data_IF_090821399714
#
_entry.id   IF_090821399714
#
_cell.length_a   1.000
_cell.length_b   1.000
_cell.length_c   1.000
_cell.angle_alpha   90.00
_cell.angle_beta   90.00
_cell.angle_gamma   90.00
#
_symmetry.space_group_name_H-M   'P 1'
#
loop_
_entity.id
_entity.type
_entity.pdbx_description
1 polymer ?
#
# COMPACT_ATOMS: atom_id res chain seq x y z
N UNK A 1 32.32 5.30 -2.71
CA UNK A 1 33.21 6.18 -1.13
C UNK A 1 32.19 5.81 0.19
N UNK A 2 32.35 5.80 1.24
CA UNK A 2 31.03 5.47 2.34
C UNK A 2 30.58 7.41 1.88
N UNK A 3 29.24 6.89 1.79
CA UNK A 3 28.43 8.55 2.17
C UNK A 3 28.40 8.75 3.68
N UNK A 4 28.60 10.12 4.23
CA UNK A 4 28.40 10.26 5.76
C UNK A 4 26.63 9.70 5.86
N UNK A 5 26.26 9.06 6.66
CA UNK A 5 24.81 8.62 6.99
C UNK A 5 24.01 10.16 6.96
N UNK A 6 22.97 9.89 6.49
CA UNK A 6 22.05 11.34 6.31
C UNK A 6 21.34 10.85 8.05
N UNK A 7 21.13 11.85 8.40
CA UNK A 7 20.69 12.07 9.27
C UNK A 7 19.32 12.48 9.96
N UNK A 8 18.06 11.85 10.46
CA UNK A 8 16.93 11.82 10.60
C UNK A 8 16.64 13.39 10.57
N UNK A 9 17.70 14.29 11.41
CA UNK A 9 16.92 15.64 11.01
C UNK A 9 16.76 16.04 10.01
N UNK A 10 17.80 15.89 8.97
CA UNK A 10 17.60 15.90 7.70
C UNK A 10 16.03 16.11 6.62
N UNK A 11 15.91 14.71 6.88
CA UNK A 11 14.54 13.89 6.70
C UNK A 11 13.12 14.80 7.02
N UNK A 12 13.28 14.94 8.21
CA UNK A 12 12.47 16.05 9.19
C UNK A 12 12.52 17.23 8.36
N UNK A 13 13.62 17.90 8.46
CA UNK A 13 13.83 19.29 7.86
C UNK A 13 12.82 19.31 6.51
N UNK A 14 13.33 18.04 5.26
CA UNK A 14 12.68 18.03 4.16
C UNK A 14 11.20 18.00 4.26
N UNK A 15 11.19 16.93 4.96
CA UNK A 15 9.31 17.16 5.38
C UNK A 15 8.79 18.14 5.84
N UNK A 16 9.15 18.95 6.43
CA UNK A 16 9.01 20.83 6.88
C UNK A 16 8.59 21.36 5.83
N UNK A 17 9.42 21.64 5.20
CA UNK A 17 9.78 22.31 3.43
C UNK A 17 8.75 22.03 2.76
N UNK A 18 8.57 20.27 2.67
CA UNK A 18 8.06 19.77 1.32
C UNK A 18 6.17 20.42 2.08
N UNK A 19 5.73 20.46 3.45
CA UNK A 19 4.47 20.60 4.12
C UNK A 19 4.44 22.05 3.81
N UNK A 20 5.64 23.31 3.91
CA UNK A 20 5.21 24.32 3.77
C UNK A 20 5.07 24.91 2.14
N UNK A 21 5.31 24.01 1.41
CA UNK A 21 4.68 24.65 -0.24
C UNK A 21 3.29 24.14 -0.63
N UNK A 22 3.23 24.51 -1.41
CA UNK A 22 1.86 24.08 -2.47
C UNK A 22 2.11 23.49 -4.04
N UNK A 23 3.55 24.02 -4.26
CA UNK A 23 3.64 23.62 -6.08
C UNK A 23 4.33 22.06 -5.50
N UNK A 24 3.46 21.15 -6.25
CA UNK A 24 3.83 19.93 -6.67
C UNK A 24 4.96 19.86 -6.97
N UNK A 25 5.65 20.36 -8.11
CA UNK A 25 7.37 20.61 -8.68
C UNK A 25 7.96 20.76 -7.43
N UNK A 26 7.87 21.85 -6.50
CA UNK A 26 9.15 22.18 -5.48
C UNK A 26 9.08 20.94 -4.39
N UNK A 27 7.90 20.85 -3.92
CA UNK A 27 7.84 18.75 -3.26
C UNK A 27 9.15 17.80 -4.36
N UNK A 28 8.43 17.43 -5.14
CA UNK A 28 9.06 17.01 -6.29
C UNK A 28 10.74 17.00 -6.15
N UNK A 29 11.13 18.33 -5.89
CA UNK A 29 12.36 18.64 -6.27
C UNK A 29 13.37 18.71 -4.41
N UNK A 30 12.70 19.46 -3.51
CA UNK A 30 13.18 18.88 -1.72
C UNK A 30 13.31 17.48 -1.82
N UNK A 31 12.49 16.56 -2.02
CA UNK A 31 12.52 14.88 -1.72
C UNK A 31 13.43 14.62 -2.49
N UNK A 32 13.59 14.86 -4.01
CA UNK A 32 14.29 14.14 -5.69
C UNK A 32 16.34 14.54 -4.47
N UNK A 33 16.42 15.62 -3.97
CA UNK A 33 17.73 16.11 -3.30
C UNK A 33 18.10 15.71 -2.05
N UNK A 34 17.00 15.60 -1.09
CA UNK A 34 17.57 14.19 -0.10
C UNK A 34 17.72 12.68 -0.90
N UNK A 35 16.85 12.31 -1.68
CA UNK A 35 16.98 11.15 -1.89
C UNK A 35 17.78 10.77 -2.53
N UNK A 36 18.92 11.78 -3.80
CA UNK A 36 20.08 11.37 -4.23
C UNK A 36 21.43 11.60 -3.05
N UNK A 37 21.15 11.74 -2.17
CA UNK A 37 22.42 11.88 -0.80
C UNK A 37 22.03 10.43 0.36
N UNK A 38 21.05 9.71 -0.42
CA UNK A 38 21.26 8.32 0.43
C UNK A 38 21.99 7.17 -0.25
N UNK A 39 22.48 6.70 1.01
CA UNK A 39 23.30 5.06 0.49
C UNK A 39 21.95 4.05 -0.02
N UNK A 40 22.30 3.22 -0.20
CA UNK A 40 21.46 2.00 -0.40
C UNK A 40 20.73 1.27 0.38
N UNK A 41 21.03 1.26 1.82
CA UNK A 41 20.29 0.83 2.51
C UNK A 41 19.37 1.84 3.62
N UNK A 42 19.79 3.43 3.06
CA UNK A 42 19.01 4.36 3.63
C UNK A 42 17.38 4.44 2.78
N UNK A 43 17.63 4.07 1.59
CA UNK A 43 16.40 4.92 1.13
C UNK A 43 15.05 3.75 0.97
N UNK A 44 14.85 2.66 1.22
CA UNK A 44 13.64 1.81 2.18
C UNK A 44 13.31 2.56 3.09
N UNK A 45 13.98 2.75 4.29
CA UNK A 45 13.49 3.45 5.11
C UNK A 45 13.07 4.54 5.41
N UNK A 46 13.57 5.66 4.28
CA UNK A 46 13.35 7.37 4.13
C UNK A 46 12.25 7.04 3.23
N UNK A 47 12.17 6.81 2.44
CA UNK A 47 10.84 6.49 1.48
C UNK A 47 9.64 6.22 2.05
N UNK A 48 9.75 5.04 3.44
CA UNK A 48 8.94 4.67 4.16
C UNK A 48 8.13 5.82 5.03
N UNK A 49 9.43 6.59 5.71
CA UNK A 49 9.36 7.85 6.56
C UNK A 49 8.47 8.85 5.45
N UNK A 50 8.83 9.14 4.36
CA UNK A 50 8.42 9.98 3.42
C UNK A 50 7.04 9.77 3.33
N UNK A 51 6.47 8.68 2.98
CA UNK A 51 5.08 7.84 2.51
C UNK A 51 4.57 8.11 3.92
N UNK A 52 4.55 7.87 5.37
CA UNK A 52 4.63 7.74 6.82
C UNK A 52 4.09 6.54 7.08
N UNK A 53 4.60 5.09 6.01
CA UNK A 53 4.49 3.81 6.59
C UNK A 53 5.84 3.28 6.73
N UNK A 54 6.11 3.56 8.06
CA UNK A 54 7.41 2.62 8.18
C UNK A 54 7.21 0.90 7.61
N UNK A 55 8.62 1.02 7.16
CA UNK A 55 8.46 -0.69 6.71
C UNK A 55 8.04 -1.90 7.25
N UNK A 56 8.31 -1.59 8.52
CA UNK A 56 7.58 -2.87 9.76
C UNK A 56 6.35 -2.81 9.97
N UNK A 57 5.49 -1.86 9.38
CA UNK A 57 3.77 -1.90 9.47
C UNK A 57 3.63 -1.09 10.98
N UNK A 58 2.64 -2.01 11.18
CA UNK A 58 2.20 -1.63 12.42
C UNK A 58 2.78 -2.10 13.76
N UNK A 59 3.79 -1.21 14.29
CA UNK A 59 4.85 -1.35 15.60
C UNK A 59 4.08 -1.41 16.92
N UNK A 60 2.47 -1.71 16.93
CA UNK A 60 2.22 -1.96 18.17
C UNK A 60 1.94 -0.86 19.31
N UNK A 61 3.27 0.49 18.90
CA UNK A 61 3.27 1.57 20.21
C UNK A 61 2.34 2.28 19.79
N UNK A 62 1.06 2.01 20.90
CA UNK A 62 -0.18 2.89 21.08
C UNK A 62 -0.03 4.59 21.78
N UNK A 63 -0.68 5.68 20.70
CA UNK A 63 -0.61 6.98 21.71
C UNK A 63 0.05 6.83 22.98
N UNK A 64 -0.75 6.69 24.25
CA UNK A 64 -0.31 6.50 25.09
C UNK A 64 0.99 6.17 25.69
N UNK A 65 1.91 5.52 25.20
CA UNK A 65 3.13 4.56 25.48
C UNK A 65 3.88 5.80 24.83
N UNK A 66 3.95 6.95 23.36
CA UNK A 66 4.26 7.69 23.33
C UNK A 66 4.18 8.77 24.11
N UNK A 67 2.69 9.20 24.26
CA UNK A 67 2.63 10.68 25.01
C UNK A 67 3.84 10.53 26.35
N UNK A 68 3.64 9.24 27.27
CA UNK A 68 4.10 8.79 28.14
C UNK A 68 5.37 8.91 28.37
N UNK A 69 6.24 8.50 27.07
CA UNK A 69 7.79 8.73 26.94
C UNK A 69 8.13 10.15 26.89
N UNK A 70 7.21 11.10 25.63
CA UNK A 70 7.66 12.36 26.05
C UNK A 70 7.12 12.99 27.55
N UNK A 71 6.35 12.87 28.10
CA UNK A 71 5.80 13.27 29.55
C UNK A 71 7.14 13.37 30.55
N UNK A 72 7.86 11.58 30.54
CA UNK A 72 9.26 11.27 31.28
C UNK A 72 9.81 11.95 31.48
N UNK A 73 9.82 13.08 31.12
CA UNK A 73 10.90 14.29 31.47
C UNK A 73 12.66 14.10 30.93
N UNK A 74 12.41 13.73 29.93
CA UNK A 74 13.42 13.78 29.09
C UNK A 74 13.67 14.64 28.49
N UNK A 75 14.45 15.75 28.45
CA UNK A 75 14.86 17.20 27.99
C UNK A 75 15.47 16.24 26.53
N UNK A 76 15.12 17.17 25.24
CA UNK A 76 15.02 16.60 23.32
C UNK A 76 16.54 16.98 23.83
N UNK A 77 17.36 15.89 23.00
CA UNK A 77 18.37 16.25 22.70
C UNK A 77 18.84 17.77 21.60
N UNK A 78 20.23 17.99 22.50
CA UNK A 78 20.24 19.61 21.88
C UNK A 78 21.16 19.60 20.49
N UNK A 79 21.69 18.43 20.16
CA UNK A 79 22.18 17.86 18.51
C UNK A 79 21.53 16.93 17.88
N UNK A 80 21.41 17.02 17.20
CA UNK A 80 20.69 15.92 15.82
C UNK A 80 21.87 15.01 16.23
N UNK A 81 21.88 13.10 16.72
CA UNK A 81 22.64 12.12 16.39
C UNK A 81 22.36 10.89 15.80
N UNK A 82 20.40 10.97 15.44
CA UNK A 82 19.89 10.38 14.90
C UNK A 82 19.96 9.62 13.42
N UNK A 83 20.61 8.24 13.03
CA UNK A 83 20.64 7.91 11.67
C UNK A 83 18.81 7.87 10.93
N UNK A 84 19.43 7.73 9.51
CA UNK A 84 17.94 6.69 9.20
C UNK A 84 17.88 5.52 9.55
N UNK A 85 18.91 4.83 9.18
CA UNK A 85 19.45 3.20 9.51
C UNK A 85 18.93 3.19 11.17
N UNK A 86 19.69 3.86 11.95
CA UNK A 86 19.41 3.57 13.51
C UNK A 86 18.04 3.59 13.63
N UNK A 87 17.23 4.79 13.20
CA UNK A 87 15.92 4.47 13.62
C UNK A 87 14.80 3.28 13.04
N UNK A 88 15.68 3.03 11.45
CA UNK A 88 14.95 1.86 11.04
C UNK A 88 15.13 0.98 12.01
N UNK A 89 16.22 0.17 11.89
CA UNK A 89 16.82 -0.74 13.49
C UNK A 89 15.99 -0.78 14.26
N UNK A 90 15.53 0.31 14.96
CA UNK A 90 14.96 0.54 16.26
C UNK A 90 13.65 -0.10 16.34
N UNK A 91 12.98 0.82 14.96
CA UNK A 91 11.36 0.11 14.76
C UNK A 91 11.12 -1.55 14.55
N UNK A 92 12.60 -1.97 13.78
CA UNK A 92 12.16 -3.59 13.11
C UNK A 92 12.63 -3.89 14.78
N UNK A 93 13.52 -3.86 15.61
CA UNK A 93 13.41 -4.32 17.12
C UNK A 93 12.16 -4.34 18.14
N UNK A 94 11.13 -3.33 17.65
CA UNK A 94 10.36 -2.71 18.50
C UNK A 94 9.20 -3.81 18.14
N UNK A 95 8.89 -4.17 16.76
CA UNK A 95 7.82 -4.88 15.79
C UNK A 95 8.04 -6.53 16.37
N UNK A 96 9.57 -6.99 16.54
CA UNK A 96 9.87 -7.97 16.68
C UNK A 96 9.29 -8.41 17.97
N UNK A 97 9.12 -7.39 19.04
CA UNK A 97 9.31 -7.77 20.50
C UNK A 97 7.41 -8.84 20.44
N UNK A 98 7.50 -9.70 21.27
CA UNK A 98 6.64 -10.16 21.48
C UNK A 98 6.46 -11.39 22.74
N UNK A 99 5.35 -11.68 23.62
CA UNK A 99 5.18 -12.41 24.83
C UNK A 99 5.49 -11.30 26.20
N UNK A 100 5.50 -12.33 27.15
CA UNK A 100 5.21 -11.51 28.58
C UNK A 100 6.27 -10.50 28.52
N UNK A 101 6.45 -9.39 29.10
CA UNK A 101 7.46 -8.20 28.94
C UNK A 101 7.55 -7.40 27.92
N UNK A 102 7.38 -8.01 26.58
CA UNK A 102 6.97 -7.06 25.87
C UNK A 102 6.57 -5.71 25.77
N UNK A 103 5.71 -5.38 26.37
CA UNK A 103 5.11 -3.98 26.38
C UNK A 103 6.24 -3.04 27.63
N UNK A 104 6.58 -3.91 28.36
CA UNK A 104 7.66 -2.91 29.09
C UNK A 104 9.17 -2.46 28.22
N UNK A 105 9.57 -3.53 27.60
CA UNK A 105 10.74 -3.67 26.39
C UNK A 105 10.25 -2.57 25.65
N UNK A 106 8.93 -2.40 24.93
CA UNK A 106 8.74 -1.58 24.25
C UNK A 106 8.56 -0.29 24.46
N UNK A 107 8.06 0.34 25.60
CA UNK A 107 7.98 1.52 26.65
C UNK A 107 9.86 2.26 26.73
N UNK A 108 10.58 0.88 27.06
CA UNK A 108 11.78 1.63 27.43
C UNK A 108 12.48 1.89 26.12
N UNK A 109 12.51 1.06 25.31
CA UNK A 109 12.83 1.47 23.99
C UNK A 109 12.62 2.33 23.15
N UNK A 110 10.85 2.34 23.06
CA UNK A 110 10.87 3.59 22.78
C UNK A 110 11.47 5.48 23.16
N UNK A 111 11.37 5.13 24.82
CA UNK A 111 11.86 6.14 25.96
C UNK A 111 13.75 6.63 25.29
N UNK A 112 13.94 5.56 25.32
CA UNK A 112 15.56 5.39 24.59
C UNK A 112 15.46 6.50 23.39
N UNK A 113 14.75 5.52 22.26
CA UNK A 113 14.64 6.52 20.87
C UNK A 113 14.19 8.11 21.34
N UNK A 114 13.26 8.44 21.61
CA UNK A 114 12.91 10.22 21.93
C UNK A 114 13.95 10.82 22.97
N UNK A 115 14.74 9.95 23.61
CA UNK A 115 15.46 10.49 24.61
C UNK A 115 16.55 11.28 23.76
N UNK A 116 17.09 10.73 22.20
CA UNK A 116 18.44 10.84 21.95
C UNK A 116 17.77 11.62 20.48
N UNK A 117 16.57 11.83 20.30
CA UNK A 117 15.65 12.88 19.29
C UNK A 117 16.18 14.22 19.94
N UNK A 118 16.11 15.25 18.65
CA UNK A 118 15.81 16.75 18.73
C UNK A 118 14.02 16.70 19.25
N UNK A 119 13.64 18.27 19.72
CA UNK A 119 12.40 18.16 19.41
C UNK A 119 11.28 17.69 18.33
N UNK A 120 12.17 18.50 17.05
CA UNK A 120 11.77 18.17 15.69
C UNK A 120 11.72 16.50 15.52
N UNK A 121 12.49 16.17 15.46
CA UNK A 121 12.55 14.47 15.00
C UNK A 121 11.78 13.99 16.02
N UNK A 122 11.69 14.32 17.28
CA UNK A 122 10.83 13.55 18.38
C UNK A 122 9.56 13.59 17.77
N UNK A 123 9.05 15.08 17.59
CA UNK A 123 7.68 15.51 17.30
C UNK A 123 7.72 14.37 15.65
N UNK A 124 8.58 14.54 14.93
CA UNK A 124 7.98 13.49 13.72
C UNK A 124 8.20 11.94 13.74
N UNK A 125 9.03 11.37 14.73
CA UNK A 125 8.69 10.35 15.14
C UNK A 125 7.72 9.72 15.76
N UNK A 126 6.97 10.51 16.38
CA UNK A 126 5.54 10.48 16.94
C UNK A 126 4.49 10.15 15.62
N UNK A 127 4.44 11.24 15.16
CA UNK A 127 3.39 11.44 14.06
C UNK A 127 3.65 10.29 12.97
N UNK A 128 4.86 9.60 12.94
CA UNK A 128 5.23 8.99 11.49
C UNK A 128 4.91 7.67 12.66
N UNK A 129 4.95 6.89 13.96
CA UNK A 129 4.65 6.16 14.82
C UNK A 129 2.60 6.09 15.19
N UNK A 130 1.97 7.11 15.09
CA UNK A 130 0.42 7.08 15.21
C UNK A 130 0.28 6.93 13.85
N UNK A 131 0.39 7.10 13.11
CA UNK A 131 0.19 7.25 11.47
C UNK A 131 -0.49 8.85 11.16
N UNK A 132 -0.02 9.63 11.77
CA UNK A 132 -0.75 11.24 12.00
C UNK A 132 0.44 11.97 10.93
N UNK A 133 1.23 11.32 10.04
CA UNK A 133 2.25 11.95 9.67
C UNK A 133 1.50 12.60 7.89
N UNK A 134 1.42 14.07 8.09
CA UNK A 134 0.41 14.64 7.60
C UNK A 134 1.38 15.94 6.99
N UNK A 135 2.21 15.20 5.51
CA UNK A 135 3.57 16.28 5.57
C UNK A 135 3.10 16.64 3.88
N UNK A 136 2.10 16.42 3.31
CA UNK A 136 1.36 16.57 1.96
C UNK A 136 2.11 16.03 0.81
N UNK A 137 3.47 14.83 1.07
CA UNK A 137 3.91 14.10 0.07
C UNK A 137 3.15 12.72 -0.04
N UNK A 138 2.40 12.80 -1.00
CA UNK A 138 1.31 11.77 -1.49
C UNK A 138 2.18 11.00 -2.18
N UNK A 139 1.71 9.47 -2.14
CA UNK A 139 2.87 8.57 -3.08
C UNK A 139 3.45 8.99 -4.23
N UNK A 140 2.02 9.76 -5.06
CA UNK A 140 2.84 10.27 -6.45
C UNK A 140 3.75 11.00 -6.53
N UNK A 141 3.64 11.83 -5.35
CA UNK A 141 4.80 13.06 -5.48
C UNK A 141 5.84 12.15 -4.89
N UNK A 142 6.34 11.27 -4.62
CA UNK A 142 7.20 11.01 -3.52
C UNK A 142 8.06 9.46 -4.76
N UNK A 143 7.14 9.27 -5.64
CA UNK A 143 7.15 8.32 -7.08
C UNK A 143 7.76 9.13 -7.91
N UNK A 144 7.48 10.63 -7.88
CA UNK A 144 8.06 11.91 -8.82
C UNK A 144 9.47 11.95 -8.47
N UNK A 145 9.39 12.00 -7.13
CA UNK A 145 11.03 12.18 -6.90
C UNK A 145 11.43 11.24 -6.75
N UNK A 146 11.56 10.22 -6.59
CA UNK A 146 12.37 9.07 -7.19
C UNK A 146 13.07 8.65 -8.37
N UNK A 147 11.68 9.28 -9.29
CA UNK A 147 12.08 9.29 -10.83
C UNK A 147 13.10 10.10 -11.21
N UNK A 148 13.61 11.40 -10.68
CA UNK A 148 14.17 12.74 -10.77
C UNK A 148 15.30 12.43 -10.01
N UNK A 149 15.60 11.52 -9.03
CA UNK A 149 16.64 11.05 -8.07
C UNK A 149 17.97 10.02 -8.75
N UNK A 150 16.49 9.12 -9.68
CA UNK A 150 17.54 8.14 -10.05
C UNK A 150 17.73 8.24 -11.94
N UNK A 151 17.25 9.09 -11.77
CA UNK A 151 17.55 10.03 -13.18
C UNK A 151 16.77 9.14 -14.43
N UNK A 152 15.92 8.46 -13.81
CA UNK A 152 14.34 7.67 -14.77
C UNK A 152 13.35 8.33 -15.31
N UNK A 153 12.85 7.85 -16.47
CA UNK A 153 11.48 8.54 -16.57
C UNK A 153 10.15 7.82 -15.38
N UNK A 154 9.48 8.88 -14.96
CA UNK A 154 8.27 8.64 -13.71
C UNK A 154 7.37 7.36 -14.33
N UNK A 155 7.07 7.14 -15.80
CA UNK A 155 6.71 5.86 -16.04
C UNK A 155 6.84 4.59 -15.86
N UNK A 156 8.19 4.13 -16.01
CA UNK A 156 8.46 2.88 -15.61
C UNK A 156 8.54 2.82 -13.63
N UNK A 157 8.79 3.81 -12.93
CA UNK A 157 8.60 4.16 -11.72
C UNK A 157 7.24 3.54 -11.34
N UNK A 158 6.53 4.64 -11.85
CA UNK A 158 5.14 4.13 -11.20
C UNK A 158 4.46 2.39 -11.45
N UNK A 159 4.61 2.36 -12.59
CA UNK A 159 4.62 0.52 -13.44
C UNK A 159 5.31 -0.07 -12.39
N UNK A 160 6.66 -0.16 -12.10
CA UNK A 160 6.90 -0.91 -11.02
C UNK A 160 6.36 -1.02 -9.69
N UNK A 161 6.00 0.57 -9.65
CA UNK A 161 5.29 0.75 -7.69
C UNK A 161 4.22 -0.40 -7.99
N UNK A 162 3.07 0.12 -9.07
CA UNK A 162 1.51 -0.97 -9.28
C UNK A 162 1.79 -2.14 -9.38
N UNK A 163 2.69 -2.77 -10.22
CA UNK A 163 3.01 -4.40 -10.45
C UNK A 163 3.66 -4.35 -8.49
N UNK A 164 4.44 -4.17 -8.27
CA UNK A 164 4.91 -4.47 -6.64
C UNK A 164 4.67 -4.25 -6.03
N UNK A 165 3.39 -3.05 -5.63
CA UNK A 165 2.68 -2.94 -4.41
C UNK A 165 3.70 -2.44 -3.33
N UNK A 166 5.21 -1.64 -3.43
CA UNK A 166 6.00 -1.22 -2.44
C UNK A 166 6.69 -0.35 -2.83
N UNK A 167 6.40 0.92 -3.25
CA UNK A 167 7.24 2.13 -3.02
C UNK A 167 8.79 2.10 -2.58
N UNK A 168 8.91 1.85 -1.16
CA UNK A 168 10.11 1.75 -0.79
C UNK A 168 10.81 0.80 -1.89
N UNK A 169 10.68 -0.23 -1.57
CA UNK A 169 11.85 -1.37 -2.60
C UNK A 169 11.96 -1.01 -4.01
N UNK A 170 10.71 -0.40 -4.57
CA UNK A 170 10.93 0.17 -5.83
C UNK A 170 11.76 1.37 -5.98
N UNK A 171 11.57 2.16 -4.97
CA UNK A 171 12.67 3.68 -5.12
C UNK A 171 14.25 3.18 -5.02
N UNK A 172 14.61 1.91 -4.03
CA UNK A 172 15.50 1.45 -3.94
C UNK A 172 16.36 0.87 -5.50
N UNK A 173 15.26 0.12 -5.99
CA UNK A 173 15.38 -0.50 -7.10
C UNK A 173 15.81 0.44 -8.49
N UNK A 174 14.45 1.48 -8.39
CA UNK A 174 15.26 2.67 -9.36
C UNK A 174 16.89 3.25 -8.89
N UNK A 175 17.07 3.48 -7.64
CA UNK A 175 18.22 4.39 -7.48
C UNK A 175 19.50 3.30 -7.60
N UNK A 176 19.50 1.88 -7.39
CA UNK A 176 20.68 1.39 -7.68
C UNK A 176 20.84 0.74 -8.53
N UNK A 177 19.43 0.37 -9.51
CA UNK A 177 19.52 -0.41 -10.63
C UNK A 177 18.82 0.35 -12.29
N UNK A 178 18.41 1.65 -11.68
CA UNK A 178 17.96 2.16 -12.96
C UNK A 178 17.22 1.50 -13.67
N UNK A 179 16.95 1.91 -14.88
CA UNK A 179 15.65 1.59 -15.77
C UNK A 179 15.70 0.38 -16.20
N UNK A 180 17.13 -0.48 -16.00
CA UNK A 180 17.12 -2.16 -16.06
C UNK A 180 16.39 -2.99 -15.19
N UNK A 181 16.85 -2.52 -13.92
CA UNK A 181 15.95 -2.55 -12.53
C UNK A 181 14.37 -2.60 -12.25
N UNK A 182 13.89 -1.49 -12.88
CA UNK A 182 12.69 -1.89 -12.93
C UNK A 182 12.12 -1.92 -14.19
N UNK A 183 13.02 -2.40 -15.39
CA UNK A 183 12.59 -3.27 -16.51
C UNK A 183 12.04 -4.75 -16.19
N UNK A 184 12.69 -5.11 -15.10
CA UNK A 184 12.33 -6.41 -14.71
C UNK A 184 11.56 -6.81 -13.56
N UNK A 185 10.59 -5.56 -13.05
CA UNK A 185 9.10 -5.61 -12.03
C UNK A 185 8.20 -6.26 -12.96
N UNK A 186 7.69 -7.46 -12.74
CA UNK A 186 6.72 -8.04 -13.38
C UNK A 186 5.39 -8.25 -12.11
N UNK A 187 3.92 -8.42 -12.86
CA UNK A 187 3.53 -9.05 -11.79
C UNK A 187 3.35 -10.48 -10.97
N UNK A 188 3.10 -10.76 -10.25
CA UNK A 188 3.17 -11.89 -9.31
C UNK A 188 2.10 -12.32 -8.89
N UNK A 189 1.73 -13.49 -9.11
CA UNK A 189 0.62 -14.36 -8.18
C UNK A 189 0.97 -14.13 -6.99
N UNK A 190 0.06 -13.66 -5.88
CA UNK A 190 -0.11 -13.86 -4.53
C UNK A 190 0.46 -12.59 -3.64
N UNK A 191 1.38 -11.82 -5.12
CA UNK A 191 1.07 -10.02 -4.41
C UNK A 191 0.64 -8.84 -5.04
N UNK A 192 -0.03 -8.81 -4.03
CA UNK A 192 -1.05 -7.64 -4.88
C UNK A 192 -0.46 -6.45 -5.86
N UNK A 193 -1.48 -6.36 -6.93
CA UNK A 193 -1.24 -5.26 -7.51
C UNK A 193 -2.03 -4.24 -7.21
N UNK A 194 -1.55 -2.33 -7.34
CA UNK A 194 -2.08 -1.89 -7.25
C UNK A 194 -3.70 -1.29 -8.56
N UNK A 195 -5.00 -1.09 -7.88
CA UNK A 195 -5.79 -0.98 -8.91
C UNK A 195 -5.96 0.14 -10.08
N UNK A 196 -6.71 -0.30 -10.79
CA UNK A 196 -6.70 0.32 -11.81
C UNK A 196 -7.64 1.09 -11.48
N UNK A 197 -7.85 2.59 -11.62
CA UNK A 197 -8.52 3.50 -11.40
C UNK A 197 -9.47 4.43 -12.35
N UNK A 198 -10.48 4.68 -11.97
CA UNK A 198 -11.36 5.44 -13.04
C UNK A 198 -11.13 7.06 -13.03
N UNK A 199 -11.56 8.25 -13.81
CA UNK A 199 -12.42 8.90 -14.11
C UNK A 199 -13.48 9.37 -14.08
N UNK A 200 -13.24 10.71 -13.17
CA UNK A 200 -14.92 10.76 -13.51
C UNK A 200 -15.43 11.57 -15.07
N UNK A 201 -16.54 11.74 -15.11
CA UNK A 201 -17.07 12.24 -16.29
C UNK A 201 -18.55 12.96 -16.28
N UNK A 202 -18.85 14.01 -16.47
CA UNK A 202 -19.98 14.94 -16.45
C UNK A 202 -21.30 14.10 -16.46
N UNK A 203 -21.67 12.84 -17.43
CA UNK A 203 -22.61 12.09 -17.93
C UNK A 203 -22.36 10.88 -19.01
N UNK A 204 -22.82 10.33 -19.36
CA UNK A 204 -22.98 9.20 -20.44
C UNK A 204 -22.39 9.34 -21.54
N UNK A 205 -22.51 10.19 -22.56
CA UNK A 205 -22.33 10.71 -23.49
C UNK A 205 -21.26 11.52 -23.41
N UNK A 206 -20.75 12.50 -22.82
CA UNK A 206 -19.35 12.92 -22.72
C UNK A 206 -18.33 12.20 -22.30
N UNK A 207 -18.58 10.46 -21.59
CA UNK A 207 -17.85 9.69 -21.29
C UNK A 207 -17.31 8.75 -22.56
N UNK A 208 -18.01 8.81 -23.12
CA UNK A 208 -18.24 7.99 -24.75
C UNK A 208 -17.86 8.61 -25.86
N UNK A 209 -17.72 9.93 -25.83
CA UNK A 209 -17.75 10.86 -26.55
C UNK A 209 -16.16 11.24 -26.76
N UNK A 210 -15.73 10.78 -25.35
CA UNK A 210 -14.23 10.82 -24.94
C UNK A 210 -13.27 9.68 -25.31
N UNK A 211 -13.80 8.39 -24.82
CA UNK A 211 -13.22 7.29 -25.14
C UNK A 211 -13.41 7.03 -26.63
N UNK A 212 -14.30 6.80 -27.58
CA UNK A 212 -15.12 6.41 -28.51
C UNK A 212 -15.53 4.93 -28.22
N UNK A 213 -15.28 4.16 -28.94
CA UNK A 213 -16.30 2.68 -28.56
C UNK A 213 -15.46 2.34 -27.28
N UNK A 214 -16.70 1.71 -26.72
CA UNK A 214 -16.68 1.60 -25.03
C UNK A 214 -16.89 0.42 -24.48
N UNK A 215 -16.51 0.02 -23.55
CA UNK A 215 -17.65 -1.73 -22.87
C UNK A 215 -18.01 -0.88 -21.47
N UNK A 216 -18.95 -0.90 -21.16
CA UNK A 216 -20.16 -0.47 -20.19
C UNK A 216 -20.13 -1.20 -19.25
N UNK A 217 -19.81 -1.39 -18.03
CA UNK A 217 -20.63 -1.82 -16.87
C UNK A 217 -20.94 -1.06 -15.95
N UNK A 218 -21.94 -1.91 -15.14
CA UNK A 218 -22.25 -1.54 -14.13
C UNK A 218 -21.42 -1.03 -12.99
N UNK A 219 -21.68 0.34 -12.27
CA UNK A 219 -20.79 0.34 -11.33
C UNK A 219 -21.48 0.30 -9.77
N UNK A 220 -21.18 -1.22 -9.85
CA UNK A 220 -21.54 -2.27 -8.66
C UNK A 220 -20.94 -1.07 -6.96
N UNK A 221 -21.90 -0.90 -6.03
CA UNK A 221 -21.74 -0.36 -4.54
C UNK A 221 -21.33 -1.70 -3.42
N UNK A 222 -20.12 -2.21 -3.60
CA UNK A 222 -19.49 -3.04 -2.78
C UNK A 222 -18.08 -2.71 -2.29
N UNK A 223 -17.28 -3.80 -2.22
CA UNK A 223 -16.06 -3.76 -1.97
C UNK A 223 -15.04 -4.55 -2.90
N UNK A 224 -14.73 -3.34 -3.88
CA UNK A 224 -13.19 -3.95 -4.28
C UNK A 224 -12.71 -4.65 -3.64
N UNK A 225 -12.37 -6.10 -4.42
CA UNK A 225 -11.70 -6.93 -4.26
C UNK A 225 -10.70 -7.45 -5.32
N UNK A 226 -9.40 -7.59 -5.41
CA UNK A 226 -8.44 -7.90 -5.92
C UNK A 226 -8.25 -10.16 -5.56
N UNK A 227 -8.34 -10.84 -6.64
CA UNK A 227 -8.03 -12.01 -5.15
C UNK A 227 -7.00 -12.71 -6.39
N UNK A 228 -6.11 -13.96 -5.56
CA UNK A 228 -5.14 -14.60 -6.14
C UNK A 228 -5.52 -15.18 -6.09
N UNK A 229 -5.45 -16.76 -6.99
CA UNK A 229 -5.16 -17.50 -6.67
C UNK A 229 -3.42 -18.44 -6.99
N UNK A 230 -2.77 -18.65 -6.00
CA UNK A 230 -1.41 -18.79 -6.05
C UNK A 230 -0.74 -20.95 -5.61
N UNK A 231 -0.75 -21.37 -6.26
CA UNK A 231 -0.17 -22.79 -5.47
C UNK A 231 -1.67 -23.41 -5.30
N UNK A 232 -2.56 -23.22 -5.55
CA UNK A 232 -4.22 -23.59 -4.85
C UNK A 232 -4.13 -23.17 -3.82
N UNK A 233 -3.53 -22.11 -3.57
CA UNK A 233 -4.44 -20.88 -1.95
C UNK A 233 -4.88 -19.86 -2.59
N UNK A 234 -6.26 -19.48 -2.43
CA UNK A 234 -6.69 -17.98 -2.57
C UNK A 234 -6.82 -17.37 -1.57
N UNK A 235 -6.23 -16.07 -2.09
CA UNK A 235 -6.20 -14.89 -1.37
C UNK A 235 -6.56 -13.80 -1.24
N UNK A 236 -7.35 -12.58 -1.09
CA UNK A 236 -8.22 -11.48 -1.16
C UNK A 236 -7.70 -10.68 -0.44
N UNK A 237 -7.86 -9.16 -1.77
CA UNK A 237 -7.34 -8.11 -0.82
C UNK A 237 -8.26 -7.02 -1.26
N UNK A 238 -8.27 -5.82 -0.33
CA UNK A 238 -9.39 -4.77 -0.40
C UNK A 238 -8.34 -3.72 -1.71
N UNK A 239 -9.21 -2.46 -2.65
CA UNK A 239 -8.79 -1.81 -3.00
C UNK A 239 -7.45 -0.78 -2.14
N UNK A 240 -7.34 -1.08 -0.60
CA UNK A 240 -6.04 -0.34 0.03
C UNK A 240 -5.30 -1.68 -0.34
N UNK A 241 -5.18 -2.87 -0.96
CA UNK A 241 -4.70 -3.93 -0.98
C UNK A 241 -4.16 -4.48 0.62
N UNK A 242 -4.98 -4.37 1.64
CA UNK A 242 -5.21 -4.98 2.96
C UNK A 242 -5.85 -6.21 2.92
N UNK A 243 -4.97 -6.99 3.19
CA UNK A 243 -5.85 -8.36 3.22
C UNK A 243 -7.05 -9.10 4.04
N UNK A 244 -7.96 -9.28 3.42
CA UNK A 244 -9.29 -9.96 3.89
C UNK A 244 -9.31 -11.61 3.38
N UNK A 245 -8.66 -12.15 3.41
CA UNK A 245 -8.92 -13.39 2.79
C UNK A 245 -9.87 -14.52 3.15
N UNK A 246 -9.88 -14.04 5.27
CA UNK A 246 -10.50 -15.10 6.36
C UNK A 246 -12.14 -15.06 6.20
N UNK A 247 -12.27 -13.04 5.71
CA UNK A 247 -13.59 -12.41 5.88
C UNK A 247 -14.43 -13.12 4.42
N UNK A 248 -14.09 -13.89 3.44
CA UNK A 248 -14.40 -14.05 2.41
C UNK A 248 -14.32 -15.24 1.63
N UNK A 249 -14.87 -15.95 3.21
CA UNK A 249 -14.90 -18.07 2.27
C UNK A 249 -15.37 -18.23 1.38
N UNK A 250 -16.53 -17.42 1.24
CA UNK A 250 -17.46 -17.99 -0.04
C UNK A 250 -16.73 -17.93 -1.53
N UNK A 251 -16.06 -16.65 -1.53
CA UNK A 251 -15.22 -15.70 -3.07
C UNK A 251 -14.36 -16.54 -2.96
N UNK A 252 -13.22 -17.46 -1.97
CA UNK A 252 -12.04 -18.04 -1.84
C UNK A 252 -12.57 -19.45 -2.62
N UNK A 253 -13.68 -20.51 -2.04
CA UNK A 253 -13.67 -21.77 -2.42
C UNK A 253 -14.75 -21.44 -3.57
N UNK A 254 -15.20 -20.38 -4.26
CA UNK A 254 -15.54 -20.47 -5.99
C UNK A 254 -14.43 -20.23 -6.41
N UNK A 255 -13.52 -18.97 -6.47
CA UNK A 255 -12.01 -19.04 -7.36
C UNK A 255 -11.37 -20.26 -7.03
N UNK A 256 -11.31 -21.16 -5.67
CA UNK A 256 -10.10 -22.43 -5.48
C UNK A 256 -10.97 -23.14 -6.58
N UNK A 257 -12.07 -23.81 -7.27
CA UNK A 257 -12.94 -24.46 -7.60
C UNK A 257 -12.95 -23.93 -9.29
N UNK A 258 -12.17 -23.04 -10.03
CA UNK A 258 -12.55 -22.74 -11.45
C UNK A 258 -10.68 -24.19 -12.00
N UNK A 259 -11.17 -23.74 -13.11
CA UNK A 259 -9.99 -24.42 -13.75
C UNK A 259 -8.79 -24.15 -13.91
N UNK A 260 -7.80 -24.46 -14.17
CA UNK A 260 -6.35 -23.87 -13.91
C UNK A 260 -5.63 -24.21 -12.99
N UNK A 261 -4.35 -23.11 -13.12
CA UNK A 261 -3.72 -22.72 -12.13
C UNK A 261 -3.46 -20.89 -11.35
N UNK A 262 -2.27 -20.58 -11.59
CA UNK A 262 -2.69 -19.71 -11.14
C UNK A 262 -3.07 -18.28 -11.69
N UNK A 263 -3.80 -17.40 -10.93
CA UNK A 263 -5.12 -16.10 -11.35
C UNK A 263 -5.21 -15.07 -10.62
N UNK A 264 -5.02 -14.03 -10.89
CA UNK A 264 -5.35 -12.65 -10.76
C UNK A 264 -6.64 -11.81 -11.63
N UNK A 265 -7.35 -11.62 -10.42
CA UNK A 265 -8.49 -11.10 -10.75
C UNK A 265 -9.08 -10.00 -10.15
N UNK A 266 -9.68 -8.69 -10.56
CA UNK A 266 -10.49 -7.85 -9.99
C UNK A 266 -11.92 -7.62 -9.92
N UNK A 267 -12.73 -7.19 -8.71
CA UNK A 267 -13.82 -7.12 -8.97
C UNK A 267 -14.59 -6.65 -7.69
N UNK A 268 -15.83 -6.66 -7.65
CA UNK A 268 -16.99 -6.13 -6.45
C UNK A 268 -17.62 -7.23 -5.68
N UNK A 269 -16.75 -7.07 -4.60
CA UNK A 269 -17.43 -8.37 -3.56
C UNK A 269 -18.80 -7.48 -3.17
N UNK A 270 -20.14 -8.10 -2.96
CA UNK A 270 -21.29 -7.74 -2.76
C UNK A 270 -21.95 -8.64 -1.39
N UNK A 271 -22.63 -8.81 -0.51
CA UNK A 271 -23.40 -8.93 0.35
C UNK A 271 -24.85 -9.29 -0.94
N UNK A 272 -24.92 -10.62 -0.74
CA UNK A 272 -27.07 -10.88 -1.64
C UNK A 272 -27.57 -11.42 -0.48
N UNK A 273 -28.72 -11.64 -0.30
CA UNK A 273 -29.74 -12.24 -0.20
C UNK A 273 -29.83 -13.61 -0.78
N UNK A 274 -31.05 -14.52 0.08
CA UNK A 274 -31.19 -15.82 -0.55
C UNK A 274 -31.74 -15.79 -1.83
N UNK A 275 -32.55 -15.15 -2.18
CA UNK A 275 -32.78 -14.63 -4.02
C UNK A 275 -31.23 -14.13 -4.93
N UNK A 276 -30.31 -14.03 -4.57
CA UNK A 276 -29.10 -13.41 -4.80
C UNK A 276 -29.13 -11.98 -4.96
N UNK A 277 -29.92 -11.51 -4.42
CA UNK A 277 -30.03 -9.64 -4.62
C UNK A 277 -29.01 -9.31 -3.86
N UNK A 278 -28.35 -7.68 -4.73
CA UNK A 278 -27.62 -7.14 -3.42
C UNK A 278 -28.09 -6.38 -2.25
N UNK A 279 -27.92 -6.51 -1.65
CA UNK A 279 -28.06 -5.85 -0.22
C UNK A 279 -27.18 -4.63 0.25
N UNK A 280 -28.15 -3.33 0.71
CA UNK A 280 -27.31 -2.48 0.73
C UNK A 280 -25.77 -2.21 0.73
N UNK A 281 -25.23 -1.09 0.80
CA UNK A 281 -23.77 -1.28 0.53
C UNK A 281 -23.14 -1.08 2.74
N UNK A 282 -23.78 -0.30 3.01
CA UNK A 282 -23.44 -0.58 4.61
C UNK A 282 -23.95 -1.84 5.34
N UNK A 283 -24.47 -3.01 4.82
CA UNK A 283 -24.55 -4.50 4.78
C UNK A 283 -23.17 -5.18 4.08
N UNK A 284 -22.91 -5.04 3.13
CA UNK A 284 -21.87 -5.49 2.74
C UNK A 284 -20.76 -4.65 3.57
N UNK A 285 -20.74 -3.18 3.37
CA UNK A 285 -19.49 -3.37 4.23
C UNK A 285 -19.54 -3.32 5.98
N UNK A 286 -20.21 -3.75 6.41
CA UNK A 286 -20.35 -4.27 7.99
C UNK A 286 -19.95 -5.70 7.72
N UNK A 287 -20.49 -6.76 7.33
CA UNK A 287 -19.66 -7.73 6.90
C UNK A 287 -18.67 -8.70 6.32
N UNK A 288 -17.46 -7.83 5.39
CA UNK A 288 -16.42 -7.44 4.82
C UNK A 288 -15.38 -6.81 5.74
N UNK A 289 -16.27 -5.92 6.75
CA UNK A 289 -15.63 -5.26 7.42
C UNK A 289 -14.80 -5.63 9.20
N UNK A 290 -16.05 -6.62 9.01
CA UNK A 290 -15.55 -7.64 11.07
C UNK A 290 -16.55 -8.40 11.17
N UNK A 291 -17.57 -8.92 10.48
CA UNK A 291 -18.45 -9.30 11.04
C UNK A 291 -17.93 -10.82 10.79
N UNK A 292 -18.28 -11.23 11.41
CA UNK A 292 -18.34 -13.42 11.42
C UNK A 292 -18.68 -13.93 10.25
N UNK A 293 -18.11 -14.64 9.61
CA UNK A 293 -18.63 -15.08 8.21
C UNK A 293 -20.06 -15.63 8.83
N UNK A 294 -19.98 -17.38 9.38
CA UNK A 294 -20.78 -18.17 10.08
C UNK A 294 -22.22 -17.53 10.95
N UNK A 295 -21.52 -16.20 11.17
CA UNK A 295 -23.25 -15.60 11.86
C UNK A 295 -23.88 -14.97 10.82
N UNK A 296 -23.19 -14.74 9.97
CA UNK A 296 -24.45 -13.79 8.57
C UNK A 296 -24.48 -15.00 7.58
N UNK A 297 -23.72 -15.92 7.11
CA UNK A 297 -24.39 -17.06 6.65
C UNK A 297 -25.49 -17.51 7.39
N UNK A 298 -25.44 -17.78 8.83
CA UNK A 298 -26.98 -18.43 9.37
C UNK A 298 -28.27 -17.45 9.28
N UNK A 299 -27.71 -16.14 8.63
CA UNK A 299 -28.83 -15.12 8.32
C UNK A 299 -29.23 -15.38 7.19
N UNK A 300 -28.58 -16.15 6.35
CA UNK A 300 -29.52 -16.77 4.86
C UNK A 300 -28.82 -15.83 3.84
N UNK A 301 -27.91 -14.92 4.16
CA UNK A 301 -27.08 -13.96 3.32
C UNK A 301 -25.46 -14.48 2.98
N UNK A 302 -25.15 -14.26 1.63
CA UNK A 302 -23.47 -14.96 1.36
C UNK A 302 -23.09 -13.65 0.69
N UNK A 303 -21.53 -13.49 0.44
CA UNK A 303 -20.83 -13.58 -0.60
C UNK A 303 -20.81 -13.61 -1.53
N UNK A 304 -20.54 -12.44 -2.55
CA UNK A 304 -20.88 -13.10 -3.79
C UNK A 304 -19.67 -12.23 -4.66
N UNK A 305 -18.95 -12.43 -5.77
CA UNK A 305 -18.14 -11.67 -6.08
C UNK A 305 -18.78 -11.50 -7.67
N UNK A 306 -18.46 -10.07 -8.24
CA UNK A 306 -18.57 -10.00 -9.76
C UNK A 306 -16.87 -9.12 -10.27
N UNK A 307 -16.55 -9.94 -10.52
CA UNK A 307 -14.96 -10.17 -11.39
C UNK A 307 -14.92 -9.29 -12.75
N UNK A 308 -14.76 -8.11 -13.10
CA UNK A 308 -14.65 -7.35 -14.18
C UNK A 308 -13.62 -7.43 -15.02
N UNK A 309 -11.97 -7.70 -14.19
CA UNK A 309 -10.82 -7.88 -14.95
C UNK A 309 -10.22 -9.29 -14.72
N UNK A 310 -9.24 -9.59 -15.59
CA UNK A 310 -8.51 -10.54 -14.70
C UNK A 310 -7.18 -9.93 -15.63
N UNK A 311 -6.08 -10.17 -14.85
CA UNK A 311 -4.87 -9.78 -15.39
C UNK A 311 -3.48 -10.64 -15.25
N UNK A 312 -3.87 -11.96 -14.51
CA UNK A 312 -3.49 -12.88 -14.92
C UNK A 312 -3.71 -14.32 -14.77
N UNK A 313 -3.27 -15.32 -15.72
CA UNK A 313 -3.76 -16.53 -15.92
C UNK A 313 -2.87 -17.85 -16.48
N UNK A 314 -2.63 -18.46 -15.56
CA UNK A 314 -1.89 -20.06 -16.02
C UNK A 314 -0.50 -19.65 -16.36
N UNK A 315 0.33 -18.37 -15.96
CA UNK A 315 1.30 -17.80 -16.06
C UNK A 315 1.42 -16.87 -17.33
N UNK A 316 0.74 -16.28 -17.47
CA UNK A 316 0.32 -15.43 -18.91
C UNK A 316 -0.31 -13.97 -17.97
N UNK A 317 0.65 -13.51 -18.17
CA UNK A 317 0.04 -11.38 -17.70
C UNK A 317 -0.81 -11.06 -18.86
N UNK A 318 -1.95 -10.65 -18.12
CA UNK A 318 -2.81 -10.74 -19.14
C UNK A 318 -2.82 -8.79 -19.06
N UNK A 319 -2.13 -8.03 -17.96
CA UNK A 319 -1.86 -6.66 -17.93
C UNK A 319 -1.92 -5.49 -18.96
N UNK A 320 -0.84 -6.07 -20.12
CA UNK A 320 -0.64 -5.16 -21.10
C UNK A 320 -1.74 -5.50 -22.40
N UNK A 321 -2.68 -6.99 -22.39
CA UNK A 321 -3.51 -7.56 -22.95
C UNK A 321 -4.60 -6.21 -23.23
N UNK A 322 -5.42 -6.07 -24.53
CA UNK A 322 -6.27 -5.37 -24.59
C UNK A 322 -7.59 -5.58 -23.81
N UNK A 323 -8.30 -4.83 -23.10
CA UNK A 323 -9.49 -5.07 -22.19
C UNK A 323 -10.71 -6.35 -22.59
N UNK A 324 -10.91 -6.05 -24.05
CA UNK A 324 -11.64 -7.46 -24.89
C UNK A 324 -10.92 -8.56 -24.86
N UNK A 325 -9.46 -8.46 -25.17
CA UNK A 325 -8.88 -9.83 -24.59
C UNK A 325 -9.20 -10.40 -23.03
N UNK A 326 -9.34 -9.68 -22.14
CA UNK A 326 -8.98 -10.21 -20.52
C UNK A 326 -10.08 -10.25 -20.08
N UNK A 327 -11.66 -9.61 -20.95
CA UNK A 327 -12.97 -9.85 -20.69
C UNK A 327 -13.47 -11.18 -21.50
N UNK A 328 -12.53 -11.50 -22.76
CA UNK A 328 -13.24 -12.82 -23.15
C UNK A 328 -11.97 -13.95 -22.08
N UNK A 329 -11.04 -13.56 -22.19
CA UNK A 329 -10.20 -14.85 -21.21
C UNK A 329 -10.74 -14.70 -19.36
N UNK A 330 -11.74 -13.73 -19.02
CA UNK A 330 -12.17 -13.91 -18.01
C UNK A 330 -13.73 -14.59 -17.79
N UNK A 331 -14.51 -14.18 -19.38
CA UNK A 331 -15.46 -14.98 -19.71
C UNK A 331 -15.38 -16.65 -19.52
N UNK A 332 -13.85 -17.12 -20.55
CA UNK A 332 -13.92 -18.51 -20.39
C UNK A 332 -13.03 -19.21 -18.90
N UNK A 333 -12.75 -18.40 -18.20
CA UNK A 333 -12.31 -18.93 -17.34
C UNK A 333 -13.86 -19.28 -16.07
N UNK A 334 -14.06 -17.84 -15.94
CA UNK A 334 -15.78 -18.49 -15.19
C UNK A 334 -16.83 -19.32 -15.93
N UNK A 335 -17.24 -19.08 -17.39
CA UNK A 335 -17.87 -20.18 -17.82
C UNK A 335 -19.18 -19.75 -17.78
N UNK A 336 -20.21 -20.57 -17.76
CA UNK A 336 -21.75 -20.07 -16.86
C UNK A 336 -21.67 -19.41 -15.61
N UNK A 337 -20.96 -19.27 -14.88
CA UNK A 337 -21.36 -18.53 -13.43
C UNK A 337 -21.12 -16.94 -13.62
#
# INVERSE_FOLDING_TARGET
>A
MPTVPVLLAEVVATSAEVAATRSRTAKRDLLAALLRRLGPDEIVPTVGFLTGEPVQGRIGVGWRTLAAARDDGARPAALATLTVTEVDATLADLAGLRGPGSNAARRARVVGLLARATDDEATFLFRLLTGELRQGALAGVVTDAVAAAAGVPTAPVRRAAMLGGDLPLIARLAMVEGADGLGRVQLRPGRPVQPMLASTADDVAAAVGALGTAVVDWKLDGIRVQVHRTAGEVRAWTRNLNEITDRLPEVCDLVAGWPGGDLVLDGEALVVDSDLRPVPFQDTASRVGGDDPDRVRAGGQGVRPWFFDLLHRDGVDLIDAPLTERRAALRDLAGSW
#
